data_IF_561919364880
#
_entry.id   IF_561919364880
#
_cell.length_a   1.000
_cell.length_b   1.000
_cell.length_c   1.000
_cell.angle_alpha   90.00
_cell.angle_beta   90.00
_cell.angle_gamma   90.00
#
_symmetry.space_group_name_H-M   'P 1'
#
loop_
_entity.id
_entity.type
_entity.pdbx_description
1 polymer ?
#
# COMPACT_ATOMS: atom_id res chain seq x y z
N UNK A 1 -9.65 -2.16 0.91
CA UNK A 1 -8.28 -1.45 0.32
C UNK A 1 -7.06 -1.38 1.59
N UNK A 2 -7.42 -0.71 2.43
CA UNK A 2 -6.27 -0.24 3.39
C UNK A 2 -5.73 -1.58 4.23
N UNK A 3 -6.84 -2.15 4.16
CA UNK A 3 -6.67 -3.36 4.96
C UNK A 3 -5.71 -4.65 4.78
N UNK A 4 -5.37 -4.72 2.81
CA UNK A 4 -4.92 -5.58 2.04
C UNK A 4 -3.44 -4.64 1.87
N UNK A 5 -3.52 -3.76 2.60
CA UNK A 5 -2.09 -2.66 2.51
C UNK A 5 -1.08 -3.14 3.48
N UNK A 6 -2.14 -2.99 4.66
CA UNK A 6 -1.56 -3.22 6.19
C UNK A 6 -1.31 -4.77 6.05
N UNK A 7 -1.27 -5.70 5.10
CA UNK A 7 -1.28 -6.97 5.01
C UNK A 7 0.17 -6.80 4.49
N UNK A 8 0.00 -6.64 2.94
CA UNK A 8 1.35 -6.60 2.60
C UNK A 8 2.73 -6.35 3.72
N UNK A 9 2.55 -5.18 3.36
CA UNK A 9 3.40 -4.03 4.52
C UNK A 9 4.16 -4.21 5.62
N UNK A 10 3.01 -4.33 6.53
CA UNK A 10 3.50 -3.88 7.99
C UNK A 10 4.16 -5.58 8.56
N UNK A 11 4.79 -5.16 9.37
CA UNK A 11 5.86 -6.09 10.03
C UNK A 11 4.68 -6.33 11.19
N UNK A 12 4.37 -7.77 11.29
CA UNK A 12 3.49 -8.01 12.33
C UNK A 12 3.92 -8.40 14.09
N UNK A 13 5.05 -8.46 13.89
CA UNK A 13 5.84 -8.34 15.09
C UNK A 13 5.80 -7.43 15.80
N UNK A 14 5.52 -6.58 15.67
CA UNK A 14 5.48 -5.17 16.71
C UNK A 14 4.41 -5.38 17.15
N UNK A 15 4.34 -4.75 18.91
CA UNK A 15 2.99 -5.10 19.81
C UNK A 15 2.00 -4.30 19.51
N UNK A 16 1.82 -3.11 18.67
CA UNK A 16 0.96 -2.70 18.67
C UNK A 16 1.17 -1.75 17.77
N UNK A 17 0.10 -1.24 16.46
CA UNK A 17 0.35 -0.66 15.46
C UNK A 17 1.09 0.87 15.17
N UNK A 18 0.48 1.67 17.06
CA UNK A 18 1.55 2.68 17.35
C UNK A 18 3.39 2.80 17.13
N UNK A 19 3.61 1.26 17.67
CA UNK A 19 4.85 1.11 17.34
C UNK A 19 5.21 -0.27 16.17
N UNK A 20 4.90 0.02 15.27
CA UNK A 20 5.02 -0.03 13.77
C UNK A 20 6.05 1.07 13.46
N UNK A 21 6.69 1.12 12.57
CA UNK A 21 8.13 2.33 12.35
C UNK A 21 6.71 3.25 11.39
N UNK A 22 7.48 4.42 11.28
CA UNK A 22 6.93 5.43 10.49
C UNK A 22 7.08 5.51 9.38
N UNK A 23 7.89 4.75 8.89
CA UNK A 23 8.35 4.34 6.88
C UNK A 23 6.92 3.16 6.80
N UNK A 24 6.83 2.48 7.14
CA UNK A 24 5.83 1.33 7.14
C UNK A 24 4.79 1.65 7.11
N UNK A 25 4.24 2.92 7.91
CA UNK A 25 3.07 3.16 7.57
C UNK A 25 3.11 4.38 6.53
N UNK A 26 4.13 5.24 6.28
CA UNK A 26 4.55 6.10 4.77
C UNK A 26 4.61 5.60 3.53
N UNK A 27 4.79 4.71 3.93
CA UNK A 27 4.27 3.22 2.49
C UNK A 27 2.54 3.10 2.12
N UNK A 28 1.94 2.58 3.40
CA UNK A 28 0.64 2.63 3.55
C UNK A 28 0.20 3.45 3.15
N UNK A 29 0.59 5.01 3.60
CA UNK A 29 -0.21 6.10 3.45
C UNK A 29 -0.22 6.37 1.67
N UNK A 30 1.03 6.42 1.48
CA UNK A 30 1.44 7.17 -0.05
C UNK A 30 0.35 6.16 -1.25
N UNK A 31 0.43 4.56 -1.15
CA UNK A 31 -0.26 3.62 -1.41
C UNK A 31 -2.28 4.28 -1.36
N UNK A 32 -2.53 4.57 -0.41
CA UNK A 32 -3.78 5.20 -0.11
C UNK A 32 -3.79 6.26 -0.98
N UNK A 33 -3.12 7.42 -0.55
CA UNK A 33 -3.31 8.79 -1.51
C UNK A 33 -2.90 8.78 -3.22
N UNK A 34 -2.97 7.12 -4.01
CA UNK A 34 -2.84 7.34 -4.96
C UNK A 34 -4.23 6.54 -5.59
N UNK A 35 -4.75 6.06 -4.31
CA UNK A 35 -6.25 4.99 -5.04
C UNK A 35 -7.51 6.30 -4.64
N UNK A 36 -6.48 7.10 -3.58
CA UNK A 36 -8.23 7.92 -3.07
C UNK A 36 -7.54 9.68 -3.48
N UNK A 37 -8.31 10.84 -3.99
CA UNK A 37 -8.03 11.59 -3.98
C UNK A 37 -8.33 12.75 -2.51
N UNK A 38 -7.11 12.47 -1.74
CA UNK A 38 -7.55 12.85 -0.22
C UNK A 38 -6.90 14.51 -0.20
N UNK A 39 -6.05 15.17 -1.91
CA UNK A 39 -5.43 16.15 -1.53
C UNK A 39 -7.20 17.31 -1.49
N UNK A 40 -7.68 17.04 -2.48
CA UNK A 40 -9.27 17.65 -2.05
C UNK A 40 -10.25 18.27 -0.47
N UNK A 41 -9.61 17.16 0.11
CA UNK A 41 -9.50 16.79 1.44
C UNK A 41 -8.94 17.81 2.53
N UNK A 42 -7.88 17.99 1.91
CA UNK A 42 -6.26 18.69 3.27
C UNK A 42 -6.83 19.81 3.62
N UNK A 43 -7.08 21.16 2.77
CA UNK A 43 -7.67 22.23 2.95
C UNK A 43 -9.42 22.53 3.95
N UNK A 44 -10.25 21.18 3.75
CA UNK A 44 -11.11 21.02 4.65
C UNK A 44 -11.02 20.92 5.87
N UNK A 45 -12.77 21.41 6.49
CA UNK A 45 -12.37 20.94 8.25
C UNK A 45 -12.69 19.65 8.36
N UNK A 46 -12.94 18.80 7.12
CA UNK A 46 -13.17 17.52 7.36
C UNK A 46 -11.53 16.35 7.32
N UNK A 47 -10.61 16.96 6.97
CA UNK A 47 -9.50 16.31 7.22
C UNK A 47 -8.80 15.91 7.82
N UNK A 48 -9.13 16.30 9.41
CA UNK A 48 -8.81 15.62 10.68
C UNK A 48 -9.32 14.40 10.97
N UNK A 49 -10.99 14.06 10.34
CA UNK A 49 -11.42 13.34 10.29
C UNK A 49 -11.15 12.25 9.56
N UNK A 50 -10.82 12.51 8.58
CA UNK A 50 -10.17 11.75 7.16
C UNK A 50 -8.89 10.94 7.58
N UNK A 51 -8.04 11.29 8.27
CA UNK A 51 -6.77 11.10 8.83
C UNK A 51 -7.41 10.33 10.13
N UNK A 52 -8.19 10.57 10.88
CA UNK A 52 -8.63 9.40 12.44
C UNK A 52 -9.24 8.10 11.76
N UNK A 53 -10.09 8.38 10.54
CA UNK A 53 -10.86 7.03 9.84
C UNK A 53 -9.52 6.20 8.89
N UNK A 54 -8.62 7.13 8.11
CA UNK A 54 -7.15 6.09 7.85
C UNK A 54 -6.61 5.12 8.81
N UNK A 55 -5.91 6.09 9.52
CA UNK A 55 -5.15 5.44 11.31
C UNK A 55 -6.48 4.31 11.84
N UNK A 56 -7.87 4.61 12.06
CA UNK A 56 -8.46 3.99 12.52
C UNK A 56 -8.91 2.37 11.51
N UNK A 57 -8.84 2.35 10.83
CA UNK A 57 -8.95 0.92 10.00
C UNK A 57 -7.60 0.77 9.54
N UNK A 58 -6.09 1.38 9.38
CA UNK A 58 -5.17 0.59 9.87
C UNK A 58 -4.88 0.05 10.89
N UNK A 59 -5.35 0.62 12.13
CA UNK A 59 -4.94 -0.05 13.84
C UNK A 59 -5.84 -1.53 13.87
N UNK A 60 -7.02 -1.13 13.21
CA UNK A 60 -8.21 -2.45 13.15
C UNK A 60 -7.54 -3.51 12.43
N UNK A 61 -6.96 -3.35 10.99
CA UNK A 61 -6.87 -4.31 10.37
C UNK A 61 -5.54 -4.80 10.76
N UNK A 62 -4.29 -4.44 11.18
CA UNK A 62 -3.18 -4.59 11.85
C UNK A 62 -3.74 -5.60 13.25
N UNK A 63 -4.74 -5.00 13.73
CA UNK A 63 -5.23 -5.73 15.15
C UNK A 63 -5.78 -7.13 14.72
N UNK A 64 -6.58 -7.31 13.68
CA UNK A 64 -7.55 -7.83 13.22
C UNK A 64 -6.60 -9.36 12.98
N UNK A 65 -5.41 -9.04 11.80
CA UNK A 65 -4.85 -10.42 11.48
C UNK A 65 -3.30 -10.35 12.57
N UNK A 66 -3.20 -9.75 13.35
CA UNK A 66 -2.53 -10.36 14.01
C UNK A 66 -3.13 -11.48 15.18
N UNK A 67 -4.55 -10.96 15.57
CA UNK A 67 -5.32 -11.94 15.96
C UNK A 67 -5.23 -13.14 15.32
N UNK A 68 -5.93 -13.16 14.24
CA UNK A 68 -5.93 -14.85 13.12
C UNK A 68 -4.40 -15.36 13.15
N UNK A 69 -3.32 -14.87 12.76
CA UNK A 69 -2.00 -14.99 13.10
C UNK A 69 -1.56 -15.55 14.56
N UNK A 70 -1.94 -14.88 15.82
CA UNK A 70 -1.99 -16.09 16.67
C UNK A 70 -3.22 -17.07 16.80
N UNK A 71 -4.26 -16.99 16.59
CA UNK A 71 -4.89 -17.96 16.67
C UNK A 71 -4.24 -19.23 15.92
N UNK A 72 -4.20 -18.91 14.75
CA UNK A 72 -3.25 -20.03 13.91
C UNK A 72 -2.28 -20.36 14.73
N UNK A 73 -1.04 -19.64 15.15
CA UNK A 73 0.46 -20.35 16.22
C UNK A 73 -0.30 -21.19 16.91
N UNK A 74 -1.32 -20.60 17.96
CA UNK A 74 -2.00 -21.68 19.15
C UNK A 74 -3.00 -22.71 19.19
N UNK A 75 -2.50 -23.34 17.52
CA UNK A 75 -2.60 -24.37 17.63
C UNK A 75 -1.55 -25.52 17.58
N UNK A 76 -0.32 -25.33 17.52
CA UNK A 76 0.44 -25.86 17.47
C UNK A 76 0.87 -25.99 18.71
N UNK A 77 1.61 -27.06 19.37
CA UNK A 77 2.28 -27.53 20.57
C UNK A 77 3.60 -26.63 21.27
N UNK A 78 4.30 -27.40 19.46
CA UNK A 78 6.00 -26.76 19.52
C UNK A 78 5.93 -26.06 18.60
N UNK A 79 6.83 -24.92 18.89
CA UNK A 79 7.38 -23.74 18.02
C UNK A 79 8.48 -24.20 16.72
N UNK A 80 8.87 -25.15 16.60
CA UNK A 80 9.93 -25.41 15.20
C UNK A 80 8.20 -26.27 14.72
N UNK A 81 7.31 -27.22 15.11
CA UNK A 81 6.41 -27.34 14.16
C UNK A 81 5.58 -26.32 13.72
N UNK A 82 5.18 -24.89 14.32
CA UNK A 82 4.32 -23.58 14.31
C UNK A 82 5.06 -23.33 12.96
N UNK A 83 6.75 -22.81 13.20
CA UNK A 83 7.33 -22.48 12.14
C UNK A 83 7.69 -23.04 10.84
N UNK A 84 7.31 -24.34 10.85
CA UNK A 84 7.25 -24.93 9.58
C UNK A 84 5.65 -24.98 8.73
N UNK A 85 4.86 -24.70 9.41
CA UNK A 85 3.51 -24.51 9.02
C UNK A 85 3.00 -23.06 9.00
N UNK A 86 3.65 -21.98 8.33
CA UNK A 86 3.01 -20.74 7.82
C UNK A 86 2.06 -20.56 7.47
N UNK A 87 0.91 -19.73 7.53
CA UNK A 87 -0.46 -19.41 7.20
C UNK A 87 -0.13 -18.91 5.42
N UNK A 88 -1.42 -19.41 4.71
CA UNK A 88 -1.22 -19.08 3.47
C UNK A 88 -0.89 -17.60 3.47
N UNK A 89 -1.57 -16.73 4.18
CA UNK A 89 -0.38 -15.26 3.56
C UNK A 89 1.04 -14.91 3.76
N UNK A 90 1.24 -15.74 4.51
CA UNK A 90 2.78 -16.31 4.14
C UNK A 90 3.25 -17.54 3.43
N UNK A 91 2.51 -17.44 2.72
CA UNK A 91 3.34 -18.90 1.72
C UNK A 91 4.65 -18.52 0.80
N UNK A 92 4.61 -17.47 0.32
CA UNK A 92 5.91 -16.77 -0.30
C UNK A 92 6.50 -16.34 0.49
N UNK A 93 6.56 -16.05 1.32
CA UNK A 93 7.63 -15.02 2.33
C UNK A 93 7.16 -15.94 3.64
N UNK A 94 7.81 -17.16 3.85
CA UNK A 94 8.43 -17.95 5.35
C UNK A 94 8.79 -17.29 6.23
N UNK A 95 10.01 -16.80 5.82
CA UNK A 95 10.75 -15.91 6.88
C UNK A 95 9.91 -14.98 7.64
N UNK A 96 8.92 -14.46 7.15
CA UNK A 96 8.30 -13.30 7.74
C UNK A 96 7.39 -13.87 8.85
N UNK A 97 6.96 -14.79 8.77
CA UNK A 97 6.14 -15.67 9.87
C UNK A 97 6.98 -16.05 10.71
N UNK A 98 8.33 -16.81 10.56
CA UNK A 98 9.05 -17.03 11.27
C UNK A 98 10.05 -15.84 12.24
N UNK A 99 10.13 -14.72 11.73
CA UNK A 99 9.90 -13.25 12.54
C UNK A 99 9.07 -12.96 13.67
N UNK A 100 7.75 -13.36 12.59
CA UNK A 100 6.75 -13.01 14.41
C UNK A 100 6.90 -13.90 15.40
N UNK A 101 7.01 -15.10 14.94
CA UNK A 101 7.51 -16.21 16.07
C UNK A 101 8.46 -15.52 17.03
N UNK A 102 9.71 -15.76 16.73
CA UNK A 102 10.82 -15.28 17.46
C UNK A 102 10.80 -14.04 17.87
N UNK A 103 10.14 -13.01 17.42
CA UNK A 103 10.18 -11.34 18.06
C UNK A 103 9.30 -10.97 18.68
N UNK A 104 8.07 -11.96 18.59
CA UNK A 104 6.75 -11.62 19.42
C UNK A 104 6.25 -12.67 19.91
N UNK A 105 5.92 -13.76 19.46
CA UNK A 105 5.23 -15.00 20.41
C UNK A 105 6.64 -15.56 21.69
N UNK A 106 7.34 -15.58 20.81
CA UNK A 106 8.71 -15.90 21.56
C UNK A 106 9.29 -14.68 22.69
N UNK A 107 8.93 -13.74 22.92
CA UNK A 107 9.71 -12.42 23.51
C UNK A 107 8.95 -12.88 25.27
N UNK A 108 10.20 -12.68 25.87
CA UNK A 108 9.49 -13.56 27.26
C UNK A 108 8.68 -12.01 27.88
N UNK A 109 9.33 -10.83 27.87
CA UNK A 109 8.05 -9.90 28.31
C UNK A 109 6.95 -10.31 27.73
N UNK A 110 6.40 -10.48 26.19
CA UNK A 110 5.03 -10.53 25.52
C UNK A 110 4.37 -12.03 25.99
N UNK A 111 5.07 -13.05 26.48
CA UNK A 111 4.83 -13.98 26.85
C UNK A 111 3.72 -13.86 28.65
N UNK A 112 5.01 -13.29 29.21
CA UNK A 112 4.44 -12.32 31.14
C UNK A 112 3.64 -11.74 30.72
N UNK A 113 3.59 -10.71 30.11
CA UNK A 113 2.07 -9.93 30.14
C UNK A 113 0.89 -10.57 28.99
N UNK A 114 0.75 -11.79 28.66
CA UNK A 114 -0.04 -12.77 28.09
C UNK A 114 -0.57 -13.45 29.25
N UNK A 115 0.41 -14.10 30.55
CA UNK A 115 0.23 -14.59 31.62
C UNK A 115 -0.34 -14.03 32.64
N UNK A 116 0.06 -12.25 32.71
CA UNK A 116 -0.71 -11.60 33.87
C UNK A 116 -2.07 -11.52 33.66
N UNK A 117 -2.42 -11.00 31.88
CA UNK A 117 -3.82 -10.98 32.07
C UNK A 117 -4.43 -12.05 31.85
N UNK A 118 -3.70 -13.08 31.50
CA UNK A 118 -4.80 -14.67 31.76
C UNK A 118 -5.28 -14.17 33.45
N UNK A 119 -4.01 -14.93 34.38
CA UNK A 119 -4.50 -14.50 35.38
C UNK A 119 -5.39 -13.31 36.14
N UNK A 120 -5.52 -12.02 35.46
CA UNK A 120 -6.22 -11.09 35.15
C UNK A 120 -7.49 -11.23 35.08
N UNK A 121 -7.98 -12.22 33.69
CA UNK A 121 -9.01 -12.71 33.44
C UNK A 121 -9.72 -13.53 34.50
N UNK A 122 -9.12 -14.55 34.93
CA UNK A 122 -9.65 -15.20 36.36
C UNK A 122 -10.32 -15.08 37.26
N UNK A 123 -9.44 -13.47 37.56
CA UNK A 123 -10.20 -12.79 38.66
C UNK A 123 -11.40 -11.75 38.50
N UNK A 124 -11.63 -12.06 37.52
CA UNK A 124 -13.24 -11.07 37.13
C UNK A 124 -14.21 -11.76 37.15
N UNK A 125 -14.83 -10.52 38.59
CA UNK A 125 -16.01 -11.36 39.29
C UNK A 125 -17.48 -11.61 38.12
N UNK A 126 -17.41 -10.97 36.76
CA UNK A 126 -18.48 -11.37 35.77
C UNK A 126 -17.25 -11.51 34.57
N UNK A 127 -17.97 -12.79 33.70
CA UNK A 127 -17.46 -12.30 32.13
C UNK A 127 -18.91 -11.42 31.99
N UNK A 128 -18.55 -11.14 30.65
CA UNK A 128 -20.33 -10.25 30.08
C UNK A 128 -20.26 -10.79 28.56
N UNK A 129 -21.70 -11.18 27.77
CA UNK A 129 -22.40 -11.29 26.78
C UNK A 129 -22.37 -9.87 26.10
N UNK A 130 -21.98 -8.83 26.32
CA UNK A 130 -22.27 -7.46 25.88
C UNK A 130 -21.20 -7.06 24.48
N UNK A 131 -20.08 -8.25 24.44
CA UNK A 131 -19.75 -8.15 23.27
C UNK A 131 -18.27 -7.13 23.53
N UNK A 132 -17.31 -6.32 22.68
CA UNK A 132 -16.44 -5.38 22.54
C UNK A 132 -16.93 -3.83 23.17
N UNK A 133 -18.14 -3.53 23.24
CA UNK A 133 -18.40 -2.62 23.57
C UNK A 133 -18.84 -2.03 25.24
N UNK A 134 -18.04 -1.06 25.63
CA UNK A 134 -18.05 -0.64 27.22
C UNK A 134 -19.35 0.32 27.54
N UNK A 135 -19.84 -0.03 28.79
CA UNK A 135 -21.22 0.13 29.07
C UNK A 135 -21.25 1.71 29.14
N UNK A 136 -20.73 2.61 29.23
CA UNK A 136 -20.60 3.75 29.33
C UNK A 136 -21.09 4.15 27.39
N UNK A 137 -20.50 2.98 26.76
CA UNK A 137 -20.48 3.31 25.40
C UNK A 137 -21.88 3.26 25.06
N UNK A 138 -22.42 1.99 25.53
CA UNK A 138 -23.92 1.19 25.04
C UNK A 138 -24.82 2.30 25.58
N UNK A 139 -24.73 2.69 26.58
CA UNK A 139 -25.61 4.27 26.98
C UNK A 139 -25.70 5.64 26.61
N UNK A 140 -24.27 5.74 25.70
CA UNK A 140 -23.98 6.79 24.92
C UNK A 140 -24.62 6.96 23.77
N UNK A 141 -24.99 5.51 23.56
CA UNK A 141 -25.74 5.19 21.97
C UNK A 141 -26.69 4.57 22.28
N UNK A 142 -27.53 4.82 23.16
CA UNK A 142 -28.60 4.38 23.88
C UNK A 142 -29.47 3.01 23.26
N UNK A 143 -28.26 2.13 23.52
CA UNK A 143 -28.86 0.58 22.36
C UNK A 143 -30.19 0.47 24.02
N UNK A 144 -31.09 -0.64 22.96
CA UNK A 144 -32.07 -1.45 23.74
C UNK A 144 -31.44 -1.82 24.76
N UNK A 145 -32.10 -1.44 26.26
CA UNK A 145 -31.87 -2.14 27.29
C UNK A 145 -30.94 -1.78 27.95
N UNK A 146 -30.12 -0.39 27.32
CA UNK A 146 -28.47 0.24 27.84
C UNK A 146 -29.39 1.28 28.31
N UNK A 147 -30.47 2.17 28.00
CA UNK A 147 -30.35 3.48 28.61
C UNK A 147 -30.85 3.55 29.58
N UNK A 148 -31.20 2.65 30.56
CA UNK A 148 -31.49 2.13 31.93
C UNK A 148 -30.08 1.04 32.56
N UNK A 149 -29.32 1.97 33.17
CA UNK A 149 -28.21 1.06 34.11
C UNK A 149 -28.73 0.11 35.01
N UNK A 150 -30.04 -0.50 35.20
CA UNK A 150 -30.19 -1.41 35.81
C UNK A 150 -30.32 -2.51 35.26
N UNK A 151 -31.51 -2.21 34.17
CA UNK A 151 -31.29 -2.91 32.50
C UNK A 151 -30.18 -3.34 31.72
N UNK A 152 -29.60 -2.33 32.18
CA UNK A 152 -28.23 -2.44 31.62
C UNK A 152 -27.35 -3.65 31.67
N UNK A 153 -27.74 -3.51 32.81
CA UNK A 153 -26.85 -4.74 33.62
C UNK A 153 -27.36 -6.09 33.16
N UNK A 154 -28.33 -6.54 33.59
CA UNK A 154 -29.56 -7.43 32.80
C UNK A 154 -28.62 -8.03 31.64
N UNK A 155 -29.06 -7.67 30.88
CA UNK A 155 -28.75 -7.59 29.25
C UNK A 155 -27.23 -8.00 29.26
N UNK A 156 -26.70 -7.51 30.05
CA UNK A 156 -25.04 -7.45 29.50
C UNK A 156 -24.93 -9.10 30.37
N UNK A 157 -25.45 -9.68 30.87
CA UNK A 157 -25.08 -10.50 32.25
C UNK A 157 -25.82 -11.94 32.24
N UNK A 158 -27.14 -11.62 31.69
CA UNK A 158 -28.18 -12.87 31.21
C UNK A 158 -28.48 -13.08 29.58
N UNK A 159 -28.75 -14.20 29.31
CA UNK A 159 -29.61 -14.79 27.96
C UNK A 159 -30.46 -15.49 28.34
N UNK A 160 -31.54 -15.63 27.52
CA UNK A 160 -32.98 -16.91 27.97
C UNK A 160 -32.28 -18.01 27.82
N UNK A 161 -31.38 -18.47 26.76
CA UNK A 161 -30.56 -19.45 26.91
C UNK A 161 -29.62 -20.41 27.56
N UNK A 162 -28.90 -19.65 27.95
CA UNK A 162 -27.73 -19.79 28.94
C UNK A 162 -27.58 -19.13 30.09
N UNK A 163 -29.19 -18.40 30.70
CA UNK A 163 -29.03 -17.21 31.44
C UNK A 163 -28.06 -16.97 32.54
N UNK A 164 -27.73 -16.64 33.89
CA UNK A 164 -26.72 -15.74 33.95
C UNK A 164 -25.29 -16.51 33.86
N UNK A 165 -24.48 -15.50 33.48
CA UNK A 165 -22.90 -15.85 33.28
C UNK A 165 -22.33 -16.44 34.25
N UNK A 166 -22.85 -15.92 35.88
CA UNK A 166 -22.20 -16.60 36.78
C UNK A 166 -23.50 -16.69 37.88
N UNK A 167 -22.83 -16.95 39.33
CA UNK A 167 -23.93 -17.24 39.98
C UNK A 167 -23.97 -15.67 40.85
N UNK A 168 -22.71 -15.38 41.08
CA UNK A 168 -22.74 -13.99 41.63
C UNK A 168 -23.03 -13.05 41.02
N UNK A 169 -23.35 -13.00 39.48
CA UNK A 169 -24.09 -12.14 38.51
C UNK A 169 -25.33 -12.01 39.27
N UNK A 170 -26.16 -13.09 39.18
CA UNK A 170 -27.41 -13.30 39.58
C UNK A 170 -27.51 -12.44 41.17
N UNK A 171 -26.94 -13.07 41.89
CA UNK A 171 -27.39 -12.30 43.64
C UNK A 171 -26.81 -10.86 42.96
N UNK A 172 -25.67 -9.88 42.57
CA UNK A 172 -25.75 -9.01 42.13
C UNK A 172 -26.44 -8.21 41.41
N UNK A 173 -26.81 -8.82 40.58
CA UNK A 173 -28.62 -8.40 40.19
C UNK A 173 -30.15 -8.11 41.32
N UNK A 174 -30.21 -9.39 42.03
CA UNK A 174 -30.79 -9.47 43.06
C UNK A 174 -30.66 -7.87 43.93
N UNK A 175 -29.46 -7.84 44.78
CA UNK A 175 -29.11 -6.42 45.42
C UNK A 175 -29.46 -5.41 44.76
N UNK A 176 -29.01 -5.02 43.13
CA UNK A 176 -29.72 -4.33 42.40
C UNK A 176 -31.21 -3.45 42.24
N UNK A 177 -31.84 -4.81 42.20
CA UNK A 177 -33.43 -4.96 42.52
C UNK A 177 -34.05 -4.86 44.02
N UNK A 178 -33.43 -4.75 44.95
CA UNK A 178 -33.75 -4.73 46.35
C UNK A 178 -33.50 -3.32 46.25
N UNK A 179 -32.12 -3.03 46.09
CA UNK A 179 -31.82 -1.15 46.45
C UNK A 179 -33.16 -0.05 45.29
N UNK A 180 -32.92 -0.49 43.98
CA UNK A 180 -33.85 -0.01 43.43
C UNK A 180 -35.61 0.02 44.06
N UNK A 181 -35.97 -1.07 44.71
CA UNK A 181 -37.63 -0.81 45.20
C UNK A 181 -36.65 -0.21 46.46
N UNK A 182 -36.02 -0.29 47.19
CA UNK A 182 -35.29 0.76 48.63
C UNK A 182 -35.78 2.25 48.15
N UNK A 183 -35.16 2.73 47.44
CA UNK A 183 -35.40 4.46 46.47
C UNK A 183 -36.60 4.32 46.20
N UNK A 184 -37.16 3.59 45.22
CA UNK A 184 -38.47 3.60 45.05
C UNK A 184 -39.55 3.99 45.54
N UNK A 185 -39.56 3.41 47.20
CA UNK A 185 -40.46 3.73 47.97
C UNK A 185 -40.24 5.12 48.75
N UNK A 186 -39.12 5.66 48.83
CA UNK A 186 -38.61 6.94 49.35
C UNK A 186 -38.40 8.24 48.16
N UNK A 187 -38.90 7.87 46.91
CA UNK A 187 -38.66 9.28 45.98
C UNK A 187 -39.54 8.82 45.23
N UNK A 188 -40.32 7.90 44.62
CA UNK A 188 -41.14 7.17 43.44
C UNK A 188 -40.67 6.43 42.44
N UNK A 189 -40.88 6.83 41.68
CA UNK A 189 -40.34 6.46 40.40
C UNK A 189 -38.76 7.29 39.84
N UNK A 190 -37.79 6.56 39.86
CA UNK A 190 -36.53 6.54 40.35
C UNK A 190 -36.13 7.39 38.32
N UNK A 191 -35.72 8.78 38.44
CA UNK A 191 -34.97 9.33 37.11
C UNK A 191 -33.79 8.42 37.02
N UNK A 192 -33.17 8.91 36.21
CA UNK A 192 -31.82 8.36 35.19
C UNK A 192 -30.72 8.43 36.11
N UNK A 193 -30.57 9.25 37.29
CA UNK A 193 -29.71 10.12 38.05
C UNK A 193 -29.76 8.71 39.58
N UNK A 194 -31.01 8.97 39.58
CA UNK A 194 -31.37 8.16 40.83
C UNK A 194 -31.40 6.34 40.31
N UNK A 195 -30.99 5.75 38.91
CA UNK A 195 -30.79 4.38 38.31
C UNK A 195 -29.36 4.30 39.28
N UNK A 196 -28.13 5.42 38.68
CA UNK A 196 -26.99 5.12 38.54
C UNK A 196 -26.82 5.55 40.01
N UNK A 197 -27.39 6.37 40.89
CA UNK A 197 -27.02 5.80 42.41
C UNK A 197 -27.37 4.50 43.23
N UNK A 198 -28.41 4.19 42.29
CA UNK A 198 -28.99 2.95 42.92
C UNK A 198 -27.92 2.01 42.69
N UNK A 199 -26.91 1.62 41.24
CA UNK A 199 -26.24 1.07 40.73
C UNK A 199 -25.12 1.04 41.72
N UNK A 200 -24.54 2.26 42.02
CA UNK A 200 -23.68 2.69 43.03
C UNK A 200 -23.81 2.25 44.77
N UNK A 201 -24.69 1.84 44.92
CA UNK A 201 -25.13 1.51 46.37
C UNK A 201 -25.21 -0.23 46.46
N UNK A 202 -25.77 -0.51 45.36
CA UNK A 202 -25.99 -2.40 45.04
C UNK A 202 -24.48 -2.68 44.73
N UNK A 203 -23.69 -2.06 44.39
CA UNK A 203 -22.67 -2.57 43.63
C UNK A 203 -21.58 -2.02 44.41
N UNK A 204 -21.04 -0.67 44.53
CA UNK A 204 -20.27 -0.11 44.83
C UNK A 204 -19.34 0.79 43.85
N UNK A 205 -18.62 1.87 43.84
CA UNK A 205 -17.66 2.01 43.01
C UNK A 205 -16.26 1.81 43.44
N UNK A 206 -15.52 2.31 42.49
CA UNK A 206 -14.00 2.75 42.15
C UNK A 206 -13.15 4.12 41.62
N UNK A 207 -12.52 4.36 42.20
CA UNK A 207 -12.41 5.85 41.39
C UNK A 207 -12.37 6.40 40.16
N UNK A 208 -13.52 7.27 39.92
CA UNK A 208 -14.11 7.58 38.69
C UNK A 208 -14.71 6.17 38.14
N UNK A 209 -14.79 5.01 38.56
CA UNK A 209 -15.80 4.31 37.94
C UNK A 209 -16.83 3.51 38.80
N UNK A 210 -18.13 3.17 38.43
CA UNK A 210 -19.28 2.70 39.05
C UNK A 210 -19.32 1.38 38.46
N UNK A 211 -19.52 -0.03 39.43
CA UNK A 211 -19.72 -1.06 39.01
C UNK A 211 -21.31 -1.07 38.20
N UNK A 212 -21.07 -1.77 36.75
CA UNK A 212 -22.48 -1.95 36.17
C UNK A 212 -22.77 -0.62 35.16
N UNK A 213 -21.88 0.51 35.82
CA UNK A 213 -22.37 1.72 34.51
C UNK A 213 -20.62 1.81 33.94
N UNK A 214 -19.88 1.68 34.74
CA UNK A 214 -18.60 1.74 33.95
C UNK A 214 -17.90 3.33 34.48
N UNK A 215 -17.03 3.88 33.62
CA UNK A 215 -16.40 4.83 33.85
C UNK A 215 -17.66 6.38 33.93
N UNK A 216 -17.23 7.57 35.10
CA UNK A 216 -18.20 8.36 35.30
C UNK A 216 -17.35 9.61 34.90
N UNK A 217 -17.43 10.57 34.26
CA UNK A 217 -16.88 12.02 34.20
C UNK A 217 -16.75 12.85 35.34
N UNK A 218 -15.51 12.88 35.50
CA UNK A 218 -15.29 13.90 37.27
C UNK A 218 -15.66 15.37 37.06
N UNK A 219 -16.19 15.46 38.50
CA UNK A 219 -16.71 16.96 38.16
C UNK A 219 -15.42 17.59 38.31
N UNK A 220 -14.60 18.87 37.37
CA UNK A 220 -12.89 18.99 37.20
C UNK A 220 -12.97 19.47 38.70
N UNK A 221 -11.80 18.27 39.38
CA UNK A 221 -10.77 18.57 40.62
C UNK A 221 -10.10 18.80 39.29
N UNK A 222 -9.04 20.06 39.71
CA UNK A 222 -7.66 20.70 38.99
C UNK A 222 -6.64 19.68 40.02
N UNK A 223 -6.08 18.81 39.20
CA UNK A 223 -4.76 18.56 39.83
C UNK A 223 -4.82 17.24 40.44
N UNK A 224 -4.05 16.16 39.64
CA UNK A 224 -3.15 15.37 39.66
C UNK A 224 -3.24 14.58 38.60
N UNK A 225 -1.89 14.65 37.90
CA UNK A 225 -0.93 13.82 36.66
C UNK A 225 -0.93 12.28 37.06
N UNK A 226 -1.26 11.76 35.82
CA UNK A 226 -0.32 10.30 35.81
C UNK A 226 -0.71 10.04 34.20
N UNK A 227 0.61 10.12 33.40
CA UNK A 227 0.88 9.41 32.26
C UNK A 227 -0.18 9.09 30.99
N UNK A 228 -0.53 10.47 30.26
CA UNK A 228 -1.23 10.75 29.60
C UNK A 228 -0.76 10.07 28.11
N UNK A 229 -1.12 9.16 27.92
CA UNK A 229 -1.34 8.23 26.28
C UNK A 229 -1.94 9.71 25.67
N UNK A 230 -1.17 10.14 24.35
CA UNK A 230 -1.22 11.12 23.55
C UNK A 230 -2.82 10.31 22.79
N UNK A 231 -3.35 11.49 22.84
CA UNK A 231 -4.52 10.60 21.78
C UNK A 231 -3.88 10.96 20.47
N UNK A 232 -4.53 10.11 19.41
CA UNK A 232 -3.81 9.74 18.06
C UNK A 232 -4.21 10.95 17.68
N UNK A 233 -4.60 12.09 17.72
CA UNK A 233 -4.52 13.65 17.16
C UNK A 233 -3.87 14.24 17.84
N UNK A 234 -3.20 14.08 19.18
CA UNK A 234 -2.17 14.78 19.49
C UNK A 234 -0.77 14.14 19.23
N UNK A 235 -0.48 12.64 19.21
CA UNK A 235 0.27 11.84 18.44
C UNK A 235 0.55 12.54 17.04
N UNK A 236 -0.54 13.31 16.40
CA UNK A 236 -0.20 13.40 14.67
C UNK A 236 0.58 14.64 14.80
N UNK A 237 -0.35 15.33 15.65
CA UNK A 237 0.66 17.44 15.83
C UNK A 237 1.67 16.98 16.28
N UNK A 238 1.93 16.18 17.00
CA UNK A 238 3.22 16.28 17.81
C UNK A 238 4.76 15.38 17.04
N UNK A 239 4.20 14.48 15.94
CA UNK A 239 5.08 13.42 15.20
C UNK A 239 5.12 13.29 13.96
N UNK A 240 3.95 13.90 13.23
CA UNK A 240 3.71 13.07 11.93
C UNK A 240 3.55 14.19 11.42
N UNK A 241 2.69 15.35 11.33
CA UNK A 241 2.52 17.08 10.80
C UNK A 241 3.56 17.39 10.09
N UNK A 242 4.67 17.42 10.49
CA UNK A 242 6.12 18.45 10.09
C UNK A 242 6.62 17.54 9.36
N UNK A 243 6.83 16.32 9.47
CA UNK A 243 7.46 15.18 8.67
C UNK A 243 6.64 15.26 7.29
N UNK A 244 5.29 14.95 6.99
CA UNK A 244 4.60 15.15 5.96
C UNK A 244 4.57 16.38 4.93
N UNK A 245 4.73 17.26 5.92
CA UNK A 245 4.15 18.83 4.92
C UNK A 245 6.28 18.84 4.44
N UNK A 246 7.34 18.80 5.32
CA UNK A 246 8.38 18.82 4.53
C UNK A 246 8.56 17.64 3.54
N UNK A 247 8.38 16.67 3.32
CA UNK A 247 8.60 15.01 2.24
C UNK A 247 7.62 15.63 1.36
N UNK A 248 5.90 16.03 1.38
CA UNK A 248 5.51 16.50 0.07
C UNK A 248 6.31 18.11 -0.45
N UNK A 249 6.29 18.81 0.17
CA UNK A 249 7.36 19.97 -0.11
C UNK A 249 8.41 19.38 -1.29
N UNK A 250 9.66 18.36 -0.99
CA UNK A 250 10.49 17.92 -1.44
C UNK A 250 10.37 16.66 -2.63
N UNK A 251 8.65 15.92 -2.66
CA UNK A 251 8.59 15.76 -3.70
C UNK A 251 8.00 16.38 -4.87
N UNK A 252 7.15 17.08 -4.35
CA UNK A 252 7.05 18.56 -5.39
C UNK A 252 8.04 18.88 -6.36
N UNK A 253 8.95 19.59 -5.68
CA UNK A 253 10.26 19.78 -6.09
C UNK A 253 11.01 18.81 -7.17
N UNK A 254 11.21 17.55 -6.35
CA UNK A 254 11.60 17.16 -7.49
C UNK A 254 10.89 16.11 -8.67
N UNK A 255 9.35 16.29 -8.37
CA UNK A 255 8.71 16.47 -9.73
C UNK A 255 8.93 17.67 -10.50
N UNK A 256 9.10 18.34 -10.07
CA UNK A 256 9.33 19.83 -11.17
C UNK A 256 10.69 19.97 -11.63
N UNK A 257 11.32 19.18 -10.81
CA UNK A 257 12.83 19.36 -11.60
C UNK A 257 12.44 18.29 -12.70
N UNK A 258 12.11 17.01 -12.15
CA UNK A 258 11.87 16.09 -13.65
C UNK A 258 11.14 16.53 -15.12
N UNK A 259 10.03 17.56 -14.60
CA UNK A 259 9.14 18.15 -15.38
C UNK A 259 10.45 18.98 -16.58
N UNK A 260 11.02 19.57 -16.03
CA UNK A 260 12.07 20.76 -16.33
C UNK A 260 13.16 19.99 -17.29
N UNK A 261 13.76 18.33 -16.78
CA UNK A 261 14.53 18.13 -17.54
C UNK A 261 14.21 17.22 -18.50
N UNK A 262 12.84 16.94 -18.52
CA UNK A 262 11.93 16.50 -19.70
C UNK A 262 11.77 17.58 -20.33
N UNK A 263 11.42 18.59 -20.50
CA UNK A 263 11.24 19.71 -20.96
C UNK A 263 12.24 20.33 -21.87
N UNK A 264 13.21 20.14 -21.34
CA UNK A 264 14.93 20.48 -21.71
C UNK A 264 15.23 19.45 -22.90
N UNK A 265 14.80 18.26 -22.42
CA UNK A 265 15.30 16.75 -23.54
C UNK A 265 14.16 16.95 -24.62
N UNK A 266 13.04 17.29 -24.81
CA UNK A 266 11.68 17.57 -25.63
C UNK A 266 12.08 18.71 -26.17
N UNK A 267 12.70 19.88 -25.79
CA UNK A 267 13.64 20.88 -26.97
C UNK A 267 14.66 20.16 -27.48
N UNK A 268 15.70 19.92 -27.13
CA UNK A 268 17.05 19.59 -27.11
C UNK A 268 16.57 18.59 -28.99
N UNK A 269 15.26 17.04 -28.79
CA UNK A 269 15.29 16.40 -29.33
C UNK A 269 14.63 17.15 -30.85
N UNK A 270 13.63 18.57 -30.69
CA UNK A 270 12.68 18.97 -31.42
C UNK A 270 14.08 19.83 -32.09
N UNK A 271 15.38 20.85 -31.47
CA UNK A 271 16.24 21.06 -32.06
C UNK A 271 16.97 20.03 -33.02
N UNK A 272 17.11 18.78 -32.20
CA UNK A 272 18.11 18.15 -33.66
C UNK A 272 17.32 17.68 -34.71
N UNK A 273 16.08 17.27 -34.39
CA UNK A 273 15.13 16.75 -35.38
C UNK A 273 15.26 17.96 -36.54
N UNK A 274 14.95 18.99 -36.32
CA UNK A 274 14.92 20.51 -37.19
C UNK A 274 16.92 20.59 -38.46
N UNK A 275 17.81 20.48 -36.96
CA UNK A 275 19.01 20.08 -37.75
C UNK A 275 19.37 19.30 -38.71
N UNK A 276 19.11 18.06 -38.80
CA UNK A 276 18.64 16.81 -38.95
C UNK A 276 17.73 16.86 -40.94
N UNK A 277 16.89 17.73 -40.35
CA UNK A 277 15.91 18.15 -41.48
C UNK A 277 16.49 18.66 -42.31
N UNK A 278 17.15 19.98 -42.01
CA UNK A 278 18.08 21.03 -42.71
C UNK A 278 19.15 20.46 -43.46
N UNK A 279 19.86 19.34 -42.50
CA UNK A 279 21.14 18.39 -43.28
C UNK A 279 20.74 17.93 -44.66
N UNK A 280 19.79 17.46 -44.79
CA UNK A 280 19.05 16.39 -45.55
C UNK A 280 18.98 16.76 -47.10
N UNK A 281 17.74 18.33 -46.46
CA UNK A 281 17.46 19.40 -47.46
C UNK A 281 18.50 19.65 -48.06
N UNK A 282 19.94 19.85 -47.55
CA UNK A 282 21.04 20.72 -48.30
C UNK A 282 21.77 19.27 -48.93
N UNK A 283 21.58 17.65 -48.58
CA UNK A 283 22.28 16.86 -49.09
C UNK A 283 21.33 16.77 -50.67
N UNK A 284 20.06 17.21 -50.30
CA UNK A 284 19.23 16.69 -51.49
C UNK A 284 19.55 17.34 -52.64
N UNK A 285 19.56 18.66 -52.23
CA UNK A 285 19.66 19.98 -53.10
C UNK A 285 21.30 20.07 -54.05
N UNK A 286 22.18 19.50 -53.06
CA UNK A 286 23.64 19.25 -53.62
C UNK A 286 23.36 18.47 -54.80
N UNK A 287 22.56 16.59 -54.38
CA UNK A 287 22.42 15.32 -55.23
C UNK A 287 21.94 15.76 -56.81
N UNK A 288 20.69 17.18 -56.84
CA UNK A 288 20.11 17.56 -57.48
C UNK A 288 21.01 18.46 -58.30
N UNK A 289 21.76 19.30 -57.83
CA UNK A 289 22.45 19.93 -58.77
C UNK A 289 24.22 19.23 -59.13
N UNK A 290 24.61 18.33 -58.86
CA UNK A 290 25.46 17.16 -59.20
C UNK A 290 24.34 16.52 -60.68
N UNK A 291 23.44 15.68 -60.55
CA UNK A 291 22.63 15.45 -61.26
C UNK A 291 22.17 16.40 -62.66
N UNK A 292 21.67 17.54 -62.41
CA UNK A 292 22.16 18.62 -63.47
C UNK A 292 23.06 18.62 -64.05
N UNK A 293 24.09 18.97 -63.42
CA UNK A 293 26.04 18.91 -64.27
C UNK A 293 25.86 17.50 -64.66
N UNK A 294 25.62 16.81 -64.57
CA UNK A 294 25.75 15.14 -65.35
C UNK A 294 24.70 15.17 -66.77
N UNK A 295 23.46 15.88 -66.49
CA UNK A 295 22.78 15.88 -67.46
C UNK A 295 22.88 17.23 -68.63
N UNK A 296 23.67 18.08 -68.51
CA UNK A 296 24.13 18.68 -69.50
C UNK A 296 25.73 18.10 -70.08
N UNK A 297 26.43 17.49 -69.28
CA UNK A 297 27.54 16.69 -69.71
C UNK A 297 26.81 15.96 -70.71
N UNK A 298 25.75 15.01 -70.59
CA UNK A 298 25.53 13.88 -71.19
C UNK A 298 24.79 14.36 -72.76
N UNK A 299 23.63 15.23 -72.34
CA UNK A 299 23.61 16.07 -73.54
C UNK A 299 24.73 16.73 -74.62
N UNK A 300 25.94 17.67 -74.21
CA UNK A 300 26.37 17.72 -74.89
C UNK A 300 27.07 16.93 -75.36
N UNK A 301 27.19 15.71 -74.55
CA UNK A 301 28.25 14.48 -75.79
C UNK A 301 27.23 13.69 -76.40
N UNK A 302 26.18 13.76 -76.65
CA UNK A 302 24.66 13.12 -76.94
C UNK A 302 24.95 14.33 -78.63
N UNK A 303 24.88 15.71 -78.09
CA UNK A 303 25.03 16.42 -79.34
C UNK A 303 26.13 16.74 -80.17
N UNK A 304 27.54 16.22 -79.59
CA UNK A 304 28.90 15.78 -80.12
C UNK A 304 28.63 14.40 -81.38
N UNK A 305 27.65 13.66 -80.64
CA UNK A 305 28.15 12.19 -81.38
C UNK A 305 26.33 12.24 -82.63
N UNK A 306 25.99 13.22 -81.98
CA UNK A 306 25.05 13.48 -83.49
C UNK A 306 25.72 14.09 -84.64
N UNK A 307 26.49 15.00 -84.32
CA UNK A 307 27.62 15.78 -84.93
C UNK A 307 28.55 14.77 -86.03
N UNK A 308 29.21 14.10 -85.04
CA UNK A 308 30.42 13.05 -85.33
C UNK A 308 29.67 11.98 -86.52
N UNK A 309 28.11 11.41 -86.21
CA UNK A 309 27.29 10.60 -87.10
C UNK A 309 26.77 11.08 -88.12
N UNK A 310 26.61 12.27 -88.44
CA UNK A 310 26.25 13.10 -89.38
C UNK A 310 27.47 13.46 -90.47
N UNK A 311 28.82 13.49 -89.81
CA UNK A 311 29.97 13.44 -90.60
C UNK A 311 30.28 12.06 -91.11
N UNK A 312 30.19 11.09 -90.45
CA UNK A 312 30.15 10.07 -91.00
C UNK A 312 28.95 8.87 -92.03
N UNK A 313 28.40 10.05 -92.50
CA UNK A 313 27.00 9.31 -93.02
C UNK A 313 27.72 10.32 -94.38
N UNK A 314 28.24 11.14 -95.43
CA UNK A 314 29.04 11.46 -95.80
C UNK A 314 30.08 11.03 -96.44
N UNK A 315 30.96 10.06 -96.25
CA UNK A 315 32.07 9.21 -97.05
C UNK A 315 31.90 8.43 -97.83
N UNK A 316 32.42 8.28 -99.30
CA UNK A 316 32.17 6.88 -99.53
C UNK A 316 33.40 6.31 -100.00
N UNK A 317 32.62 4.82 -99.63
CA UNK A 317 33.75 3.41 -99.16
C UNK A 317 34.99 3.86 -100.13
N UNK A 318 35.58 2.62 -99.98
CA UNK A 318 36.23 1.23 -100.69
C UNK A 318 36.66 0.21 -100.00
N UNK A 319 36.55 -0.50 -101.00
CA UNK A 319 36.50 -2.54 -100.72
C UNK A 319 37.83 -2.70 -100.66
N UNK A 320 38.19 -3.83 -100.11
CA UNK A 320 39.29 -4.66 -100.85
C UNK A 320 39.31 -5.94 -99.08
N UNK A 321 38.74 -6.76 -98.73
CA UNK A 321 39.29 -7.84 -99.42
C UNK A 321 40.45 -8.79 -98.88
N UNK A 322 40.74 -9.73 -98.20
CA UNK A 322 40.50 -11.03 -98.08
C UNK A 322 40.89 -11.89 -96.94
N UNK A 323 40.02 -12.55 -96.56
CA UNK A 323 40.51 -14.14 -96.17
C UNK A 323 41.28 -14.30 -94.76
N UNK A 324 40.62 -15.55 -94.53
CA UNK A 324 40.95 -16.39 -93.03
C UNK A 324 39.80 -16.87 -92.08
N UNK A 325 39.85 -18.38 -92.63
CA UNK A 325 39.25 -19.03 -92.12
C UNK A 325 39.37 -19.76 -90.47
N UNK A 326 38.79 -19.72 -89.59
CA UNK A 326 38.56 -21.10 -89.33
C UNK A 326 37.31 -21.36 -88.02
N UNK A 327 36.51 -22.16 -88.56
CA UNK A 327 35.27 -23.09 -87.49
C UNK A 327 36.13 -23.21 -85.71
N UNK A 328 35.23 -23.19 -85.17
CA UNK A 328 34.61 -24.75 -84.42
C UNK A 328 34.25 -24.26 -83.52
N UNK A 329 33.21 -25.22 -82.84
CA UNK A 329 32.22 -25.28 -82.06
C UNK A 329 32.76 -25.57 -80.62
N UNK A 330 31.03 -25.12 -79.49
CA UNK A 330 31.99 -24.97 -78.05
C UNK A 330 30.33 -25.04 -77.27
N UNK A 331 29.93 -25.87 -77.04
CA UNK A 331 28.67 -25.71 -76.13
C UNK A 331 28.84 -25.88 -74.50
N UNK A 332 27.84 -25.03 -73.85
CA UNK A 332 27.60 -25.40 -72.57
C UNK A 332 28.25 -25.11 -70.89
N UNK A 333 27.26 -24.61 -70.41
CA UNK A 333 27.13 -24.71 -69.06
C UNK A 333 28.11 -25.28 -67.62
N UNK A 334 28.02 -24.19 -66.68
CA UNK A 334 28.41 -24.86 -65.41
C UNK A 334 29.00 -23.49 -64.28
N UNK A 335 28.21 -23.08 -63.59
CA UNK A 335 28.27 -23.25 -62.37
C UNK A 335 29.50 -23.88 -61.21
N UNK A 336 29.27 -23.55 -59.96
CA UNK A 336 29.76 -23.72 -58.90
C UNK A 336 31.65 -23.28 -58.56
N UNK A 337 31.56 -22.73 -57.34
CA UNK A 337 31.19 -22.51 -56.03
C UNK A 337 32.56 -22.27 -55.31
N UNK A 338 31.64 -21.97 -53.85
CA UNK A 338 32.39 -21.94 -52.75
C UNK A 338 33.27 -20.52 -52.43
N UNK A 339 32.83 -19.96 -51.37
CA UNK A 339 32.88 -20.87 -49.50
C UNK A 339 34.66 -19.85 -48.73
N UNK A 340 34.38 -19.17 -47.88
CA UNK A 340 33.66 -19.53 -46.90
C UNK A 340 34.31 -19.05 -45.31
N UNK A 341 33.53 -18.86 -44.19
CA UNK A 341 33.94 -18.69 -43.09
C UNK A 341 34.57 -17.24 -42.80
N UNK A 342 34.34 -16.98 -41.20
CA UNK A 342 34.78 -18.16 -39.47
C UNK A 342 33.37 -17.30 -38.87
N UNK A 343 32.45 -18.21 -38.37
CA UNK A 343 32.07 -17.95 -36.85
C UNK A 343 33.96 -17.66 -35.91
N UNK A 344 32.84 -17.10 -34.53
CA UNK A 344 33.47 -17.03 -33.37
C UNK A 344 32.09 -17.28 -32.56
N UNK A 345 31.85 -17.94 -31.77
CA UNK A 345 31.40 -18.18 -30.39
C UNK A 345 32.29 -18.58 -29.62
N UNK A 346 32.08 -18.03 -28.59
CA UNK A 346 32.80 -18.20 -27.34
C UNK A 346 31.96 -18.56 -26.16
N UNK A 347 31.50 -19.88 -25.96
CA UNK A 347 31.24 -20.48 -24.72
C UNK A 347 32.28 -20.86 -23.84
N UNK A 348 32.62 -20.64 -22.73
CA UNK A 348 33.00 -21.75 -21.39
C UNK A 348 32.94 -20.95 -20.42
N UNK A 349 32.09 -21.19 -19.45
CA UNK A 349 32.18 -22.20 -18.46
C UNK A 349 33.53 -21.68 -17.61
N UNK A 350 33.24 -22.30 -15.84
CA UNK A 350 32.84 -22.34 -14.98
C UNK A 350 33.97 -21.75 -14.01
N UNK A 351 33.29 -22.14 -12.48
CA UNK A 351 34.11 -22.20 -10.99
C UNK A 351 34.73 -20.78 -10.60
N UNK A 352 33.67 -20.46 -9.55
CA UNK A 352 34.05 -19.85 -8.48
C UNK A 352 33.27 -19.37 -7.13
#
# INVERSE_FOLDING_TARGET
MISNEVARVAPFYHRTWQRVPDETKRDIYTTIYQYFDLVSFEDTSEWPGVQLGIQAECQRSYSARKSKYKSHYDTYEDVETAKNNPPDDFASEPERWIEIIDRLYQDPRYINQCEKNRQNRTKLRYTSYHGTQSYAQKRHMRLPGHTNPIEGFKSSHWKEDTGWVNETASLDHEKILAEARRMERDVGDLSPNDQIECMKNALGERRGHIKGVGHVVRKPTPEVSSGRQLTPREYWQQNVGNVIEENIAKRVEEQVQRNEQEFHRRVEEQVQRQVNQQLAQLQEEMRQQFNQQLEKITSTFKRKEQVINRQFRLLPGNRGDSSGRRDYRGDSSGSRDGSGSRDGSGDDEDDG
#
